data_IF_050246277306
#
_entry.id   IF_050246277306
#
_cell.length_a   1.000
_cell.length_b   1.000
_cell.length_c   1.000
_cell.angle_alpha   90.00
_cell.angle_beta   90.00
_cell.angle_gamma   90.00
#
_symmetry.space_group_name_H-M   'P 1'
#
loop_
_entity.id
_entity.type
_entity.pdbx_description
1 polymer ?
#
# COMPACT_ATOMS: atom_id res chain seq x y z
N UNK A 1 1.88 2.62 29.41
CA UNK A 1 2.15 3.81 28.43
C UNK A 1 1.83 3.23 26.98
N UNK A 2 0.18 4.47 26.50
CA UNK A 2 0.28 4.23 24.87
C UNK A 2 1.20 4.68 24.27
N UNK A 3 1.47 3.67 23.38
CA UNK A 3 2.75 4.29 22.21
C UNK A 3 1.75 5.22 21.37
N UNK A 4 2.13 6.22 21.30
CA UNK A 4 1.75 7.04 20.13
C UNK A 4 2.44 6.82 18.97
N UNK A 5 2.22 6.27 18.00
CA UNK A 5 2.80 6.03 16.96
C UNK A 5 2.64 7.06 15.82
N UNK A 6 3.28 7.82 15.31
CA UNK A 6 2.92 9.16 14.47
C UNK A 6 2.62 8.85 13.31
N UNK A 7 2.23 9.07 12.02
CA UNK A 7 2.80 8.57 10.94
C UNK A 7 2.94 9.92 10.06
N UNK A 8 3.99 9.87 9.56
CA UNK A 8 4.67 11.47 8.79
C UNK A 8 3.96 10.94 7.41
N UNK A 9 2.97 12.39 7.00
CA UNK A 9 2.20 12.17 5.90
C UNK A 9 2.24 13.79 5.22
N UNK A 10 2.59 14.18 4.19
CA UNK A 10 3.16 15.03 3.52
C UNK A 10 1.60 16.00 3.55
N UNK A 11 1.93 17.68 3.65
CA UNK A 11 1.10 18.09 4.17
C UNK A 11 -0.06 18.32 3.14
N UNK A 12 0.07 18.53 2.05
CA UNK A 12 -0.94 18.61 1.27
C UNK A 12 -1.76 17.18 0.81
N UNK A 13 -1.08 16.17 0.84
CA UNK A 13 -1.82 14.69 1.26
C UNK A 13 -2.66 14.59 2.10
N UNK A 14 -2.08 15.20 3.62
CA UNK A 14 -2.92 15.28 4.41
C UNK A 14 -4.29 15.97 4.54
N UNK A 15 -4.01 17.27 3.26
CA UNK A 15 -4.95 18.22 3.22
C UNK A 15 -6.02 17.33 2.96
N UNK A 16 -5.60 16.76 1.64
CA UNK A 16 -6.86 16.12 0.81
C UNK A 16 -6.82 14.78 1.20
N UNK A 17 -6.93 14.20 2.09
CA UNK A 17 -7.39 13.36 2.88
C UNK A 17 -8.67 13.88 4.06
N UNK A 18 -7.97 14.98 4.75
CA UNK A 18 -9.41 15.28 5.59
C UNK A 18 -10.42 16.11 4.69
N UNK A 19 -10.44 16.41 3.59
CA UNK A 19 -11.05 16.86 3.05
C UNK A 19 -12.16 15.63 2.77
N UNK A 20 -11.84 14.87 2.17
CA UNK A 20 -12.51 13.64 1.68
C UNK A 20 -13.30 12.62 3.18
N UNK A 21 -12.87 13.32 4.43
CA UNK A 21 -12.99 12.72 5.91
C UNK A 21 -14.15 13.25 5.51
N UNK A 22 -13.99 14.58 5.36
CA UNK A 22 -15.26 15.78 5.62
C UNK A 22 -16.61 15.28 5.00
N UNK A 23 -16.21 15.24 3.31
CA UNK A 23 -17.14 15.03 2.33
C UNK A 23 -18.03 13.78 3.02
N UNK A 24 -17.54 12.95 3.76
CA UNK A 24 -18.09 11.54 4.01
C UNK A 24 -18.70 11.10 5.57
N UNK A 25 -18.88 12.48 5.97
CA UNK A 25 -18.98 12.61 7.32
C UNK A 25 -18.22 12.00 8.49
N UNK A 26 -16.96 11.39 7.95
CA UNK A 26 -16.19 10.85 9.30
C UNK A 26 -14.72 11.83 9.83
N UNK A 27 -14.34 10.74 11.25
CA UNK A 27 -13.33 11.94 11.26
C UNK A 27 -12.07 11.10 11.28
N UNK A 28 -11.35 12.37 10.76
CA UNK A 28 -9.98 11.89 9.74
C UNK A 28 -9.36 10.08 10.91
N UNK A 29 -9.28 9.68 12.10
CA UNK A 29 -9.00 8.98 12.41
C UNK A 29 -9.70 7.75 12.14
N UNK A 30 -11.17 7.60 12.08
CA UNK A 30 -12.42 6.63 12.19
C UNK A 30 -11.46 6.08 10.64
N UNK A 31 -11.84 6.00 9.43
CA UNK A 31 -11.05 5.66 8.51
C UNK A 31 -9.91 4.55 8.35
N UNK A 32 -9.21 5.49 8.53
CA UNK A 32 -7.90 4.58 9.31
C UNK A 32 -7.89 3.75 10.35
N UNK A 33 -8.20 3.57 11.46
CA UNK A 33 -8.60 2.41 12.34
C UNK A 33 -9.52 1.39 11.95
N UNK A 34 -10.38 1.38 11.04
CA UNK A 34 -11.03 0.20 10.37
C UNK A 34 -10.23 -0.07 9.29
N UNK A 35 -9.51 0.63 8.50
CA UNK A 35 -8.86 0.00 7.43
C UNK A 35 -7.75 -0.70 8.40
N UNK A 36 -7.01 -0.24 9.32
CA UNK A 36 -6.31 -0.74 10.42
C UNK A 36 -6.24 -2.45 10.78
N UNK A 37 -8.16 -2.19 11.32
CA UNK A 37 -8.75 -3.97 11.61
C UNK A 37 -8.59 -4.35 10.53
N UNK A 38 -8.99 -4.31 9.31
CA UNK A 38 -9.15 -5.08 8.29
C UNK A 38 -7.56 -5.50 8.02
N UNK A 39 -6.57 -4.73 7.54
CA UNK A 39 -5.52 -5.03 7.67
C UNK A 39 -4.79 -6.31 8.85
N UNK A 40 -4.91 -6.17 10.05
CA UNK A 40 -5.05 -7.03 11.18
C UNK A 40 -5.88 -8.17 11.03
N UNK A 41 -6.65 -8.20 10.45
CA UNK A 41 -7.80 -9.47 10.74
C UNK A 41 -6.83 -9.90 9.25
N UNK A 42 -6.99 -9.57 7.97
CA UNK A 42 -6.54 -10.61 6.56
C UNK A 42 -4.90 -10.62 6.40
N UNK A 43 -4.24 -10.37 7.88
CA UNK A 43 -2.78 -10.28 8.30
C UNK A 43 -2.62 -9.38 6.81
N UNK A 44 -3.03 -9.08 6.00
CA UNK A 44 -2.12 -8.80 4.44
C UNK A 44 -2.56 -7.20 3.99
N UNK A 45 -1.66 -6.49 3.76
CA UNK A 45 -2.15 -5.04 3.57
C UNK A 45 -2.99 -5.27 1.65
N UNK A 46 -2.04 -6.41 1.33
CA UNK A 46 -2.72 -7.04 -0.07
C UNK A 46 -3.54 -7.19 -0.64
N UNK A 47 -4.22 -8.54 0.25
CA UNK A 47 -5.32 -8.70 0.22
C UNK A 47 -6.74 -7.80 0.59
N UNK A 48 -6.42 -6.61 1.50
CA UNK A 48 -7.94 -5.79 1.26
C UNK A 48 -7.79 -4.71 0.47
N UNK A 49 -6.57 -4.40 -0.15
CA UNK A 49 -6.45 -3.64 -1.25
C UNK A 49 -6.98 -4.18 -2.38
N UNK A 50 -6.36 -5.21 -2.69
CA UNK A 50 -6.82 -6.00 -3.83
C UNK A 50 -8.68 -6.29 -3.92
N UNK A 51 -8.87 -6.84 -2.23
CA UNK A 51 -10.60 -6.90 -2.33
C UNK A 51 -11.35 -5.26 -2.26
N UNK A 52 -11.15 -4.57 -2.28
CA UNK A 52 -11.66 -2.64 -2.44
C UNK A 52 -11.37 -3.24 -3.80
N UNK A 53 -10.14 -3.15 -4.49
CA UNK A 53 -10.24 -3.14 -5.99
C UNK A 53 -11.30 -3.59 -7.07
N UNK A 54 -11.54 -4.99 -6.78
CA UNK A 54 -12.30 -6.11 -6.92
C UNK A 54 -14.15 -5.73 -7.02
N UNK A 55 -14.08 -4.58 -5.46
CA UNK A 55 -15.23 -4.38 -5.28
C UNK A 55 -15.83 -3.09 -5.62
N UNK A 56 -14.69 -2.79 -6.66
CA UNK A 56 -15.01 -1.05 -7.51
C UNK A 56 -15.37 -0.15 -6.45
N UNK A 57 -14.70 -0.45 -5.26
CA UNK A 57 -14.94 0.53 -3.86
C UNK A 57 -13.55 1.43 -3.85
N UNK A 58 -12.08 1.41 -4.21
CA UNK A 58 -11.26 1.59 -4.57
C UNK A 58 -10.17 1.81 -5.76
N UNK A 59 -9.30 2.25 -6.36
CA UNK A 59 -8.65 2.37 -7.69
C UNK A 59 -7.28 1.85 -7.06
N UNK A 60 -7.01 1.43 -5.58
CA UNK A 60 -5.91 1.69 -4.74
C UNK A 60 -4.79 0.42 -4.84
N UNK A 61 -5.54 -0.78 -5.09
CA UNK A 61 -4.34 -1.68 -5.39
C UNK A 61 -3.36 -1.73 -6.68
N UNK A 62 -3.71 -1.71 -7.21
CA UNK A 62 -2.90 -1.34 -8.64
C UNK A 62 -1.86 -0.33 -8.37
N UNK A 63 -2.38 0.89 -8.44
CA UNK A 63 -1.32 2.14 -7.66
C UNK A 63 -0.47 1.82 -6.75
N UNK A 64 -1.04 1.23 -5.62
CA UNK A 64 0.06 0.80 -4.65
C UNK A 64 1.48 -0.24 -5.25
N UNK A 65 0.88 -1.26 -6.09
CA UNK A 65 1.98 -1.72 -6.66
C UNK A 65 3.03 -1.11 -7.99
N UNK A 66 2.30 0.14 -8.31
CA UNK A 66 2.90 0.35 -9.55
C UNK A 66 4.07 1.31 -8.88
N UNK A 67 3.74 2.16 -7.56
CA UNK A 67 4.76 2.96 -6.39
C UNK A 67 5.59 2.04 -5.92
N UNK A 68 5.26 0.44 -5.25
CA UNK A 68 6.32 -0.02 -5.30
C UNK A 68 7.15 -0.41 -6.49
N UNK A 69 7.09 -1.11 -7.37
CA UNK A 69 7.42 -1.17 -8.69
C UNK A 69 8.64 -0.41 -9.19
N UNK A 70 8.02 0.88 -8.77
CA UNK A 70 9.00 1.73 -9.21
C UNK A 70 10.06 2.29 -8.46
N UNK A 71 10.26 2.21 -7.09
CA UNK A 71 10.67 2.08 -6.36
C UNK A 71 11.81 1.08 -6.20
N UNK A 72 11.68 -0.18 -6.31
CA UNK A 72 12.17 -1.39 -6.89
C UNK A 72 13.22 -0.94 -8.32
N UNK A 73 12.41 -0.25 -9.36
CA UNK A 73 13.35 -0.50 -10.41
C UNK A 73 14.30 0.63 -10.49
N UNK A 74 14.23 1.57 -9.14
CA UNK A 74 14.82 2.83 -9.10
C UNK A 74 15.99 2.49 -7.77
N UNK A 75 16.00 1.04 -7.73
CA UNK A 75 17.23 0.73 -6.85
C UNK A 75 16.55 0.62 -5.24
N UNK A 76 15.40 1.23 -4.59
CA UNK A 76 14.68 1.16 -3.11
C UNK A 76 13.94 -0.05 -2.95
N UNK A 77 15.17 -1.40 -2.27
CA UNK A 77 15.05 -1.93 -1.88
C UNK A 77 13.84 -2.22 -0.35
N UNK A 78 13.75 -1.63 -0.01
CA UNK A 78 12.99 -1.90 1.64
C UNK A 78 12.22 -0.33 1.92
N UNK A 79 11.35 -0.35 2.73
CA UNK A 79 10.82 0.74 3.33
C UNK A 79 10.04 0.57 4.56
N UNK A 80 10.29 2.27 5.14
CA UNK A 80 9.61 2.04 6.23
C UNK A 80 7.93 1.65 6.22
N UNK A 81 7.66 0.44 7.26
CA UNK A 81 6.79 0.44 7.83
C UNK A 81 5.99 1.19 8.83
N UNK A 82 6.70 0.71 9.51
CA UNK A 82 7.35 2.24 10.88
C UNK A 82 8.38 3.26 11.37
N UNK A 83 8.27 3.72 12.15
CA UNK A 83 9.71 4.33 12.78
C UNK A 83 10.52 3.30 13.35
N UNK A 84 10.44 2.15 13.44
CA UNK A 84 11.21 1.27 13.77
C UNK A 84 11.89 0.32 13.09
N UNK A 85 10.45 -0.33 11.67
CA UNK A 85 10.47 -1.36 11.26
C UNK A 85 10.59 -1.08 9.72
N UNK A 86 11.43 -1.71 9.20
CA UNK A 86 11.67 -2.18 8.06
C UNK A 86 11.23 -3.29 6.99
N UNK A 87 10.48 -2.84 5.57
CA UNK A 87 10.23 -4.18 4.98
C UNK A 87 10.34 -4.03 3.74
N UNK A 88 11.21 -5.47 3.19
CA UNK A 88 11.73 -5.08 1.80
C UNK A 88 10.75 -5.15 0.82
N UNK A 89 10.82 -4.87 -0.22
CA UNK A 89 9.65 -4.43 -1.13
C UNK A 89 9.54 -5.92 -2.26
N UNK A 90 10.65 -6.60 -2.64
CA UNK A 90 10.65 -8.05 -3.32
C UNK A 90 10.04 -8.28 -2.77
N UNK A 91 9.39 -9.36 -1.40
CA UNK A 91 8.82 -9.74 -0.91
C UNK A 91 6.82 -9.36 -1.47
N UNK A 92 7.07 -8.12 -1.26
CA UNK A 92 5.49 -7.87 -1.28
C UNK A 92 5.39 -7.60 -2.98
N UNK A 93 6.31 -7.17 -3.64
CA UNK A 93 6.23 -7.24 -4.98
C UNK A 93 5.95 -8.58 -5.14
N UNK A 94 6.07 -9.95 -5.03
CA UNK A 94 6.49 -10.97 -5.41
C UNK A 94 4.86 -11.48 -4.57
N UNK A 95 4.56 -11.30 -3.29
CA UNK A 95 2.97 -11.53 -2.98
C UNK A 95 1.70 -10.73 -3.66
N UNK A 96 2.21 -8.90 -4.53
CA UNK A 96 1.29 -8.67 -5.64
C UNK A 96 0.77 -9.48 -6.54
N UNK A 97 1.85 -10.31 -6.80
CA UNK A 97 1.67 -10.92 -8.51
C UNK A 97 0.03 -11.96 -8.07
N UNK A 98 -0.04 -12.60 -6.75
CA UNK A 98 -1.20 -13.50 -6.36
C UNK A 98 -2.52 -12.52 -6.47
N UNK A 99 -2.85 -11.41 -6.84
CA UNK A 99 -3.87 -10.22 -6.78
C UNK A 99 -3.82 -9.04 -7.96
N UNK A 100 -2.60 -9.27 -8.68
CA UNK A 100 -2.85 -7.76 -9.73
C UNK A 100 -3.69 -8.61 -10.82
N UNK A 101 -4.34 -8.30 -11.05
CA UNK A 101 -5.36 -8.30 -12.76
C UNK A 101 -4.61 -8.22 -13.59
N UNK A 102 -3.90 -6.85 -14.22
CA UNK A 102 -3.49 -6.14 -15.00
C UNK A 102 -2.84 -6.55 -15.60
N UNK A 103 -2.59 -7.49 -16.39
CA UNK A 103 -1.34 -8.65 -17.01
C UNK A 103 -0.28 -7.91 -17.66
N UNK A 104 -0.55 -6.75 -18.08
CA UNK A 104 0.88 -5.59 -18.27
C UNK A 104 1.90 -5.02 -17.11
N UNK A 105 1.09 -5.08 -16.14
CA UNK A 105 1.78 -4.56 -14.46
C UNK A 105 2.11 -6.19 -14.26
N UNK A 106 1.39 -7.05 -14.35
CA UNK A 106 2.00 -8.45 -13.61
C UNK A 106 3.19 -8.62 -14.26
N UNK A 107 3.44 -8.66 -16.09
CA UNK A 107 4.46 -8.60 -16.38
C UNK A 107 5.78 -7.99 -16.36
N UNK A 108 5.49 -6.78 -16.32
CA UNK A 108 6.53 -5.47 -15.67
C UNK A 108 6.77 -5.45 -14.48
N UNK A 109 6.13 -6.02 -13.25
CA UNK A 109 7.23 -6.83 -12.03
C UNK A 109 7.31 -7.74 -12.18
N UNK A 110 7.12 -8.99 -13.46
CA UNK A 110 8.28 -10.44 -13.33
C UNK A 110 9.05 -9.75 -14.18
N UNK A 111 9.63 -9.17 -15.13
CA UNK A 111 10.78 -8.62 -15.59
C UNK A 111 11.33 -7.69 -14.76
N UNK A 112 10.80 -6.94 -13.78
CA UNK A 112 12.09 -6.49 -13.15
C UNK A 112 12.43 -7.47 -11.70
N UNK A 113 11.69 -8.33 -11.28
CA UNK A 113 12.32 -9.44 -10.13
C UNK A 113 13.41 -9.71 -11.17
N UNK A 114 13.06 -10.24 -12.32
CA UNK A 114 14.30 -11.43 -13.06
C UNK A 114 15.45 -10.50 -13.25
N UNK A 115 15.52 -9.24 -13.55
CA UNK A 115 16.51 -8.66 -14.06
C UNK A 115 17.67 -8.32 -12.46
N UNK A 116 16.93 -8.03 -11.66
CA UNK A 116 17.59 -7.42 -10.30
C UNK A 116 18.67 -8.81 -9.85
N UNK A 117 18.28 -10.52 -10.50
CA UNK A 117 18.77 -11.51 -10.04
C UNK A 117 20.35 -11.72 -11.01
N UNK A 118 20.72 -11.18 -12.24
CA UNK A 118 21.90 -11.42 -12.75
C UNK A 118 22.91 -10.00 -11.81
#
# INVERSE_FOLDING_TARGET
MKKQIGVWVDAAVWHAYKELCSKERFRPAEPLEKFLQLVLHEKSVMSVLSWMDIAGKAEGFEAYVRVLLNWYKNGKLWMYVTDEDEAPIEPMLLEALKHVMDQKLRKEIEDALMKMQE
#
